data_IF_350490052467
#
_entry.id   IF_350490052467
#
_cell.length_a   1.000
_cell.length_b   1.000
_cell.length_c   1.000
_cell.angle_alpha   90.00
_cell.angle_beta   90.00
_cell.angle_gamma   90.00
#
_symmetry.space_group_name_H-M   'P 1'
#
loop_
_entity.id
_entity.type
_entity.pdbx_description
1 polymer ?
#
# COMPACT_ATOMS: atom_id res chain seq x y z
N UNK A 1 10.18 4.48 11.55
CA UNK A 1 10.21 3.41 12.28
C UNK A 1 10.28 2.37 11.60
N UNK A 2 10.84 1.06 12.55
CA UNK A 2 10.46 -0.05 11.48
C UNK A 2 10.45 -1.01 12.82
N UNK A 3 10.10 -1.99 11.85
CA UNK A 3 9.58 -3.49 12.41
C UNK A 3 10.32 -4.75 11.73
N UNK A 4 11.29 -5.57 12.53
CA UNK A 4 12.45 -6.79 11.80
C UNK A 4 12.30 -7.57 12.65
N UNK A 5 11.24 -8.96 12.28
CA UNK A 5 11.49 -10.53 13.22
C UNK A 5 11.78 -10.88 11.84
N UNK A 6 13.39 -12.29 12.39
CA UNK A 6 14.04 -12.86 11.80
C UNK A 6 13.49 -14.14 12.18
N UNK A 7 12.63 -14.75 11.74
CA UNK A 7 12.09 -16.16 12.01
C UNK A 7 12.16 -17.22 11.00
N UNK A 8 12.08 -17.59 9.50
CA UNK A 8 11.96 -18.14 8.78
C UNK A 8 13.16 -17.50 8.17
N UNK A 9 14.25 -18.56 7.30
CA UNK A 9 15.60 -18.45 7.08
C UNK A 9 15.37 -17.63 5.79
N UNK A 10 14.28 -17.99 4.69
CA UNK A 10 14.31 -17.72 3.43
C UNK A 10 13.48 -16.83 2.55
N UNK A 11 12.16 -16.82 3.44
CA UNK A 11 10.63 -15.84 2.70
C UNK A 11 10.91 -14.82 3.96
N UNK A 12 10.67 -13.88 3.13
CA UNK A 12 10.15 -12.35 3.79
C UNK A 12 9.26 -11.52 3.78
N UNK A 13 8.41 -11.48 4.25
CA UNK A 13 6.74 -11.00 4.18
C UNK A 13 7.25 -9.14 4.43
N UNK A 14 7.21 -8.35 3.54
CA UNK A 14 7.41 -6.45 3.66
C UNK A 14 5.65 -6.67 3.64
N UNK A 15 5.31 -5.79 4.50
CA UNK A 15 3.87 -5.20 4.79
C UNK A 15 4.10 -3.45 4.62
N UNK A 16 3.73 -2.77 3.81
CA UNK A 16 3.33 -1.13 3.62
C UNK A 16 2.29 -0.99 4.82
N UNK A 17 1.75 -0.32 5.61
CA UNK A 17 0.55 0.40 6.17
C UNK A 17 -0.16 1.45 5.36
N UNK A 18 -1.18 1.52 5.48
CA UNK A 18 -2.15 2.52 4.87
C UNK A 18 -1.57 4.46 5.24
N UNK A 19 -2.33 5.37 4.29
CA UNK A 19 -2.55 6.42 4.56
C UNK A 19 -2.50 7.07 6.08
N UNK A 20 -1.67 7.67 6.68
CA UNK A 20 -2.12 8.67 8.23
C UNK A 20 -2.10 7.68 9.17
N UNK A 21 -1.31 6.67 8.68
CA UNK A 21 -1.24 5.33 9.93
C UNK A 21 0.65 4.91 9.86
N UNK A 22 0.63 3.89 10.50
CA UNK A 22 2.41 3.60 10.80
C UNK A 22 2.25 1.76 11.50
N UNK A 23 3.68 1.79 11.24
CA UNK A 23 3.84 0.22 11.99
C UNK A 23 3.03 -0.09 13.21
N UNK A 24 2.84 0.65 14.07
CA UNK A 24 1.63 -0.03 15.26
C UNK A 24 0.20 0.00 14.76
N UNK A 25 0.11 0.02 13.50
CA UNK A 25 -1.63 -0.29 13.00
C UNK A 25 -1.85 -1.79 13.59
N UNK A 26 -3.12 -1.85 13.77
CA UNK A 26 -3.40 -3.45 13.91
C UNK A 26 -3.59 -4.22 12.85
N UNK A 27 -3.24 -3.63 11.87
CA UNK A 27 -2.91 -4.36 10.12
C UNK A 27 -2.11 -5.43 10.79
N UNK A 28 -0.66 -4.00 10.53
CA UNK A 28 0.98 -4.36 10.81
C UNK A 28 0.80 -5.33 12.48
N UNK A 29 0.47 -5.27 13.16
CA UNK A 29 0.85 -6.58 14.36
C UNK A 29 0.05 -7.43 14.00
N UNK A 30 -1.21 -7.48 13.41
CA UNK A 30 -1.87 -8.80 13.20
C UNK A 30 -0.98 -9.63 12.17
N UNK A 31 -0.81 -9.03 10.80
CA UNK A 31 0.78 -9.69 10.12
C UNK A 31 1.53 -9.96 10.77
N UNK A 32 2.59 -9.34 11.37
CA UNK A 32 3.51 -9.32 12.54
C UNK A 32 3.49 -11.10 13.25
N UNK A 33 2.18 -10.72 13.78
CA UNK A 33 1.99 -11.92 14.86
C UNK A 33 1.74 -13.54 14.09
N UNK A 34 0.57 -13.19 12.95
CA UNK A 34 0.45 -14.37 12.07
C UNK A 34 2.01 -15.04 11.89
N UNK A 35 2.96 -14.15 10.95
CA UNK A 35 4.35 -14.30 10.35
C UNK A 35 4.94 -15.03 11.63
N UNK A 36 5.01 -14.50 12.81
CA UNK A 36 5.70 -15.20 14.06
C UNK A 36 5.05 -17.01 14.58
N UNK A 37 3.74 -16.72 14.88
CA UNK A 37 3.36 -18.13 14.59
C UNK A 37 3.50 -18.91 13.84
N UNK A 38 3.32 -18.61 13.15
CA UNK A 38 3.49 -19.74 11.33
C UNK A 38 4.49 -20.23 11.19
N UNK A 39 5.79 -19.48 11.68
CA UNK A 39 7.48 -19.37 11.55
C UNK A 39 7.52 -19.54 10.10
N UNK A 40 6.18 -19.49 9.25
CA UNK A 40 6.55 -19.30 7.79
C UNK A 40 7.35 -18.44 6.91
N UNK A 41 6.94 -16.83 8.06
CA UNK A 41 7.74 -15.90 7.27
C UNK A 41 8.31 -14.98 8.37
N UNK A 42 9.70 -14.66 7.81
CA UNK A 42 9.93 -13.28 8.67
C UNK A 42 9.47 -12.15 8.31
N UNK A 43 9.99 -11.56 9.18
CA UNK A 43 8.52 -10.29 8.55
C UNK A 43 9.53 -8.97 8.75
N UNK A 44 8.91 -7.89 8.16
CA UNK A 44 9.40 -6.62 7.73
C UNK A 44 8.18 -5.71 7.33
N UNK A 45 8.02 -4.14 8.36
CA UNK A 45 7.40 -3.18 8.18
C UNK A 45 8.42 -1.76 8.54
N UNK A 46 7.77 -0.56 7.90
CA UNK A 46 8.14 0.53 7.78
C UNK A 46 7.59 1.66 7.96
N UNK A 47 7.73 2.56 8.88
CA UNK A 47 6.71 3.86 8.70
C UNK A 47 7.02 4.53 7.15
N UNK A 48 6.16 4.83 6.24
CA UNK A 48 6.20 5.78 5.34
C UNK A 48 6.44 7.30 6.12
N UNK A 49 7.15 7.82 5.51
CA UNK A 49 7.61 9.19 6.24
C UNK A 49 6.02 10.51 5.32
N UNK A 50 4.86 10.48 5.56
CA UNK A 50 4.04 11.55 4.65
C UNK A 50 4.63 12.81 4.45
N UNK A 51 5.10 13.37 5.75
CA UNK A 51 5.36 14.78 5.90
C UNK A 51 6.35 15.22 5.05
N UNK A 52 7.54 14.52 4.70
CA UNK A 52 8.59 14.95 4.29
C UNK A 52 9.12 14.08 3.20
N UNK A 53 8.36 12.78 3.38
CA UNK A 53 8.58 12.32 1.54
C UNK A 53 7.92 12.37 0.53
N UNK A 54 8.28 11.79 -0.72
CA UNK A 54 7.81 12.23 -1.81
C UNK A 54 7.37 10.51 -2.22
N UNK A 55 6.26 10.18 -2.85
CA UNK A 55 5.99 9.36 -3.44
C UNK A 55 7.55 8.24 -4.48
N UNK A 56 8.12 9.22 -5.17
CA UNK A 56 9.72 8.98 -5.30
C UNK A 56 10.71 8.23 -4.75
N UNK A 57 10.63 9.21 -3.36
CA UNK A 57 11.73 8.84 -1.93
C UNK A 57 10.82 7.41 -1.89
N UNK A 58 9.84 7.34 -1.59
CA UNK A 58 9.64 6.33 -0.43
C UNK A 58 9.84 4.69 -1.80
N UNK A 59 9.86 5.40 -3.01
CA UNK A 59 9.45 3.76 -3.71
C UNK A 59 11.51 3.77 -3.82
N UNK A 60 12.04 4.94 -3.76
CA UNK A 60 13.54 4.43 -3.49
C UNK A 60 14.26 3.87 -2.64
N UNK A 61 13.51 4.51 -1.08
CA UNK A 61 14.04 3.26 -0.21
C UNK A 61 13.57 2.31 0.06
N UNK A 62 12.11 1.54 -0.84
CA UNK A 62 11.51 0.26 -0.81
C UNK A 62 12.54 -0.39 -1.31
N UNK A 63 13.00 0.32 -2.50
CA UNK A 63 14.07 -0.70 -4.21
C UNK A 63 15.33 -0.56 -2.99
N UNK A 64 15.94 0.11 -1.96
CA UNK A 64 17.10 -0.22 -1.63
C UNK A 64 17.27 -1.47 -0.64
N UNK A 65 15.68 -1.28 -0.15
CA UNK A 65 15.12 -2.29 1.22
C UNK A 65 15.51 -3.94 0.45
N UNK A 66 14.46 -3.62 -0.73
CA UNK A 66 14.05 -5.20 -1.35
C UNK A 66 15.56 -5.40 -1.82
N UNK A 67 16.53 -4.65 -2.66
CA UNK A 67 17.67 -5.13 -2.76
C UNK A 67 18.96 -5.63 -1.63
N UNK A 68 18.65 -5.11 -0.87
CA UNK A 68 19.25 -5.35 0.56
C UNK A 68 18.66 -6.78 0.67
N UNK A 69 17.58 -7.43 0.85
CA UNK A 69 16.81 -8.44 1.26
C UNK A 69 16.89 -9.32 0.48
N UNK A 70 16.77 -9.55 -0.63
CA UNK A 70 16.85 -10.27 -1.72
C UNK A 70 18.51 -10.77 -1.84
N UNK A 71 19.34 -10.48 -0.89
CA UNK A 71 20.66 -10.78 -1.36
C UNK A 71 20.80 -11.90 0.27
N UNK A 72 19.59 -11.97 1.14
CA UNK A 72 19.04 -12.82 2.55
C UNK A 72 18.16 -13.65 2.15
N UNK A 73 17.03 -13.71 1.34
CA UNK A 73 16.36 -14.20 1.24
C UNK A 73 15.89 -14.88 -0.22
N UNK A 74 15.52 -15.87 -0.25
CA UNK A 74 15.18 -16.91 -1.46
C UNK A 74 14.08 -15.77 -2.33
N UNK A 75 12.97 -15.36 -1.36
CA UNK A 75 12.09 -15.05 -1.35
C UNK A 75 11.18 -13.94 -0.43
N UNK A 76 10.74 -12.73 -1.24
CA UNK A 76 9.92 -11.89 -0.95
C UNK A 76 8.61 -11.72 -1.52
N UNK A 77 8.03 -11.84 -0.06
CA UNK A 77 6.08 -11.64 -0.40
C UNK A 77 6.14 -9.70 0.03
N UNK A 78 5.18 -9.12 -1.06
CA UNK A 78 5.09 -7.85 -0.51
C UNK A 78 3.61 -7.59 -0.04
N UNK A 79 2.99 -7.02 0.80
CA UNK A 79 1.68 -6.87 1.16
C UNK A 79 1.27 -5.37 1.78
N UNK A 80 0.44 -5.03 1.33
CA UNK A 80 0.08 -3.37 1.10
C UNK A 80 -0.95 -3.12 1.72
N UNK A 81 -1.71 -2.37 2.49
CA UNK A 81 -2.81 -2.07 2.51
C UNK A 81 -3.72 -0.49 2.32
N UNK A 82 -4.23 -0.52 1.24
CA UNK A 82 -4.62 0.95 0.79
C UNK A 82 -3.71 1.63 0.14
N UNK A 83 -2.97 3.06 0.77
CA UNK A 83 -1.90 4.14 -0.03
C UNK A 83 -0.63 3.09 -0.08
N UNK A 84 -0.31 2.00 1.26
CA UNK A 84 0.63 0.74 1.36
C UNK A 84 0.68 0.06 -0.26
N UNK A 85 -0.10 -0.20 -0.62
CA UNK A 85 -0.80 -1.22 -1.57
C UNK A 85 -0.29 0.01 -3.30
N UNK A 86 -1.01 0.70 -2.70
CA UNK A 86 -0.42 2.22 -4.40
C UNK A 86 1.10 2.25 -4.41
N UNK A 87 2.16 1.85 -3.04
CA UNK A 87 3.52 2.30 -2.99
C UNK A 87 4.00 0.95 -3.59
N UNK A 88 2.95 -0.34 -3.29
CA UNK A 88 3.27 -1.71 -4.03
C UNK A 88 3.68 -1.52 -5.73
N UNK A 89 1.89 -1.13 -6.00
CA UNK A 89 1.49 -1.11 -7.13
C UNK A 89 2.74 -0.40 -8.13
N UNK A 90 3.22 0.76 -7.83
CA UNK A 90 4.42 1.89 -8.53
C UNK A 90 5.42 1.27 -8.04
N UNK A 91 6.21 0.66 -7.19
CA UNK A 91 7.30 0.16 -6.92
C UNK A 91 7.21 -1.70 -8.39
N UNK A 92 6.00 -2.25 -8.46
CA UNK A 92 5.92 -3.17 -9.09
C UNK A 92 5.99 -2.43 -10.90
N UNK A 93 5.97 -1.47 -10.91
CA UNK A 93 5.75 -0.76 -12.42
C UNK A 93 6.86 -0.22 -13.09
N UNK A 94 7.61 0.33 -11.53
CA UNK A 94 9.31 1.21 -11.80
C UNK A 94 9.92 0.32 -11.58
N UNK A 95 9.98 -0.74 -10.42
CA UNK A 95 11.30 -1.15 -9.83
C UNK A 95 10.92 -2.78 -9.84
N UNK A 96 10.24 -3.64 -10.86
CA UNK A 96 10.46 -5.10 -10.86
C UNK A 96 11.93 -5.89 -10.36
N UNK A 97 11.84 -6.24 -8.94
CA UNK A 97 12.61 -6.90 -8.76
C UNK A 97 12.01 -9.14 -8.83
N UNK A 98 12.96 -9.55 -9.22
CA UNK A 98 12.90 -10.96 -9.36
C UNK A 98 12.80 -11.88 -8.31
N UNK A 99 13.52 -11.45 -6.85
CA UNK A 99 12.96 -12.12 -6.11
C UNK A 99 11.37 -11.83 -5.06
N UNK A 100 10.88 -10.77 -5.64
CA UNK A 100 9.38 -10.56 -5.41
C UNK A 100 8.90 -11.46 -5.92
N UNK A 101 8.35 -12.48 -5.66
CA UNK A 101 7.21 -13.41 -6.29
C UNK A 101 6.01 -13.26 -6.06
N UNK A 102 5.52 -12.26 -5.29
CA UNK A 102 3.84 -12.55 -4.60
C UNK A 102 3.39 -10.84 -4.24
N UNK A 103 2.23 -9.87 -4.28
CA UNK A 103 1.88 -9.05 -3.65
C UNK A 103 0.36 -9.53 -3.58
N UNK A 104 0.27 -9.34 -1.86
CA UNK A 104 -1.01 -9.01 -1.66
C UNK A 104 -1.79 -7.46 -1.42
N UNK A 105 -2.64 -7.53 -1.62
CA UNK A 105 -3.36 -6.14 -1.87
C UNK A 105 -4.66 -5.98 -1.03
N UNK A 106 -4.95 -5.24 0.33
CA UNK A 106 -5.78 -5.12 1.08
C UNK A 106 -6.55 -3.69 1.05
N UNK A 107 -7.98 -3.32 0.13
CA UNK A 107 -8.37 -2.22 0.01
C UNK A 107 -7.64 -1.93 -0.87
N UNK A 108 -6.97 -1.50 -1.79
CA UNK A 108 -5.56 -0.92 -2.49
C UNK A 108 -6.11 0.43 -2.60
N UNK A 109 -5.89 1.51 -2.41
CA UNK A 109 -5.72 3.04 -3.46
C UNK A 109 -5.51 2.98 -4.72
N UNK A 110 -5.65 3.53 -5.48
CA UNK A 110 -5.16 3.58 -7.26
C UNK A 110 -4.85 4.71 -7.87
N UNK A 111 -5.45 5.79 -7.11
CA UNK A 111 -6.00 7.02 -7.39
C UNK A 111 -5.44 8.33 -5.94
N UNK A 112 -3.96 8.09 -5.21
CA UNK A 112 -4.18 8.11 -4.01
C UNK A 112 -4.48 10.49 -3.98
N UNK A 113 -3.65 10.81 -4.61
CA UNK A 113 -3.79 12.23 -5.04
C UNK A 113 -5.24 12.88 -4.82
N UNK A 114 -6.16 11.70 -6.37
CA UNK A 114 -7.10 12.17 -6.27
C UNK A 114 -8.38 11.74 -5.23
N UNK A 115 -7.96 10.77 -4.72
CA UNK A 115 -9.07 10.47 -3.34
C UNK A 115 -8.85 11.36 -2.15
N UNK A 116 -7.31 11.68 -2.07
CA UNK A 116 -7.26 13.15 -1.37
C UNK A 116 -7.73 14.34 -1.20
N UNK A 117 -7.47 14.82 -2.94
CA UNK A 117 -8.29 16.00 -3.12
C UNK A 117 -9.88 15.98 -2.78
N UNK A 118 -10.48 14.94 -3.35
CA UNK A 118 -12.06 14.67 -3.37
C UNK A 118 -12.58 14.83 -1.50
N UNK A 119 -11.83 14.12 -0.30
CA UNK A 119 -11.74 13.96 0.89
C UNK A 119 -12.00 15.70 1.27
N UNK A 120 -10.59 16.19 1.25
CA UNK A 120 -10.97 17.28 1.60
C UNK A 120 -11.40 18.80 0.65
N UNK A 121 -11.85 18.32 -0.15
CA UNK A 121 -12.78 19.65 -1.20
C UNK A 121 -12.11 20.52 -1.59
N UNK A 122 -12.85 20.94 -2.82
CA UNK A 122 -12.11 21.81 -3.83
C UNK A 122 -11.34 22.74 -3.55
N UNK A 123 -12.22 24.00 -2.54
CA UNK A 123 -11.03 25.14 -2.12
C UNK A 123 -10.30 24.85 -1.42
N UNK A 124 -9.82 23.63 -0.50
CA UNK A 124 -8.91 23.46 0.54
C UNK A 124 -8.05 22.52 -0.73
N UNK A 125 -8.69 21.86 -1.41
CA UNK A 125 -7.72 21.32 -2.05
C UNK A 125 -6.58 22.25 -3.26
N UNK A 126 -7.24 23.49 -3.80
CA UNK A 126 -7.18 24.03 -4.83
C UNK A 126 -5.87 25.27 -3.49
N UNK A 127 -6.26 25.50 -2.72
CA UNK A 127 -5.42 26.65 -1.42
C UNK A 127 -4.44 25.78 -1.61
N UNK A 128 -4.12 24.72 -1.31
CA UNK A 128 -2.73 23.77 -0.66
C UNK A 128 -2.27 23.09 -1.46
N UNK A 129 -2.82 23.41 -3.13
CA UNK A 129 -1.58 22.87 -4.33
C UNK A 129 -1.25 24.48 -4.73
N UNK A 130 -1.25 25.64 -4.56
CA UNK A 130 -1.33 26.64 -4.61
C UNK A 130 -0.45 27.32 -3.05
N UNK A 131 0.09 26.79 -2.30
CA UNK A 131 0.55 26.91 -1.16
C UNK A 131 0.60 28.01 -0.26
N UNK A 132 -1.25 28.39 -0.40
CA UNK A 132 -1.64 29.08 0.16
C UNK A 132 -2.00 28.67 1.87
N UNK A 133 -2.59 27.69 2.08
CA UNK A 133 -2.98 26.36 3.12
C UNK A 133 -2.11 25.34 3.57
N UNK A 134 -2.22 25.21 4.41
CA UNK A 134 -1.44 23.45 4.58
C UNK A 134 -2.45 22.80 4.58
N UNK A 135 -2.36 21.26 4.55
CA UNK A 135 -3.24 20.05 4.41
C UNK A 135 -3.12 19.46 5.35
N UNK A 136 -3.85 18.91 6.69
CA UNK A 136 -3.24 18.18 7.32
C UNK A 136 -4.46 17.04 7.83
N UNK A 137 -3.58 15.63 8.63
CA UNK A 137 -4.45 14.49 8.26
C UNK A 137 -3.84 14.38 10.24
N UNK A 138 -5.20 13.88 10.70
CA UNK A 138 -4.68 12.80 12.41
C UNK A 138 -4.10 11.50 11.84
N UNK A 139 -3.29 10.97 12.33
CA UNK A 139 -2.64 10.09 12.49
C UNK A 139 -3.38 8.81 13.14
N UNK A 140 -3.58 7.79 12.74
CA UNK A 140 -5.18 7.27 13.95
C UNK A 140 -4.49 6.44 14.69
N UNK A 141 -3.43 6.27 14.82
CA UNK A 141 -2.53 5.68 15.91
C UNK A 141 -2.15 6.39 17.38
N UNK A 142 -1.64 7.17 16.88
CA UNK A 142 -1.10 8.51 17.76
C UNK A 142 -1.74 9.52 18.16
N UNK A 143 -2.97 9.69 17.21
CA UNK A 143 -3.81 11.11 17.25
C UNK A 143 -3.05 12.43 16.71
N UNK A 144 -1.71 12.11 16.29
CA UNK A 144 -0.79 13.69 15.96
C UNK A 144 -0.97 13.86 14.84
N UNK A 145 -0.90 15.36 14.17
CA UNK A 145 -1.57 15.90 13.22
C UNK A 145 -0.25 15.52 12.23
N UNK A 146 -0.29 15.38 11.01
CA UNK A 146 0.49 15.35 10.02
C UNK A 146 0.31 16.23 8.93
N UNK A 147 1.57 17.19 8.86
CA UNK A 147 0.62 17.76 7.59
C UNK A 147 1.83 17.69 6.46
N UNK A 148 0.70 17.46 5.55
CA UNK A 148 1.21 16.96 4.59
C UNK A 148 2.08 18.01 3.41
N UNK A 149 3.11 17.99 2.55
CA UNK A 149 3.90 19.02 1.93
C UNK A 149 3.00 18.81 0.38
N UNK A 150 3.18 19.92 -0.40
CA UNK A 150 2.19 20.06 -1.45
C UNK A 150 3.59 19.38 -2.50
N UNK A 151 4.63 19.51 -2.60
CA UNK A 151 5.67 18.65 -2.79
C UNK A 151 5.29 16.76 -3.27
N UNK A 152 4.48 16.48 -2.21
CA UNK A 152 4.07 15.22 -2.51
C UNK A 152 2.92 14.86 -3.44
N UNK A 153 1.98 16.35 -4.00
CA UNK A 153 1.09 15.91 -5.12
C UNK A 153 1.82 16.44 -6.22
N UNK A 154 2.80 17.42 -6.45
CA UNK A 154 3.47 17.70 -7.31
C UNK A 154 4.29 16.59 -7.76
N UNK A 155 4.93 15.63 -6.40
CA UNK A 155 5.79 14.40 -7.50
C UNK A 155 4.73 13.58 -8.05
N UNK A 156 3.28 13.32 -7.45
CA UNK A 156 2.75 12.05 -7.95
C UNK A 156 2.15 12.43 -9.14
N UNK A 157 2.12 13.89 -9.83
CA UNK A 157 1.88 14.28 -11.08
C UNK A 157 3.04 14.13 -12.24
N UNK A 158 3.52 15.00 -11.92
CA UNK A 158 5.07 15.01 -12.69
C UNK A 158 5.56 13.42 -13.08
N UNK A 159 5.70 12.84 -11.66
CA UNK A 159 5.92 11.17 -12.27
C UNK A 159 4.83 10.13 -12.91
N UNK A 160 3.71 10.84 -12.59
CA UNK A 160 2.41 9.93 -13.25
C UNK A 160 2.44 8.43 -12.43
N UNK A 161 2.56 8.54 -11.23
CA UNK A 161 2.34 7.70 -10.11
C UNK A 161 0.48 7.28 -9.89
N UNK A 162 -0.59 8.19 -10.19
CA UNK A 162 -1.68 8.18 -10.39
C UNK A 162 -1.89 6.49 -11.44
N UNK A 163 -2.36 5.24 -10.74
CA UNK A 163 -2.88 4.08 -11.24
C UNK A 163 -4.21 4.20 -12.19
N UNK A 164 -4.87 4.76 -11.40
CA UNK A 164 -6.26 4.78 -12.02
C UNK A 164 -6.98 6.22 -12.67
N UNK A 165 -7.04 6.19 -13.57
CA UNK A 165 -7.41 7.44 -14.15
C UNK A 165 -8.70 7.25 -14.88
N UNK A 166 -9.97 7.84 -14.48
CA UNK A 166 -11.26 7.22 -14.81
C UNK A 166 -11.59 6.11 -14.75
N UNK A 167 -11.30 5.49 -16.41
CA UNK A 167 -11.13 3.95 -16.17
C UNK A 167 -9.96 3.63 -17.21
N UNK A 168 -9.12 4.12 -17.51
CA UNK A 168 -7.39 4.22 -17.84
C UNK A 168 -6.75 3.81 -16.74
N UNK A 169 -6.30 2.46 -16.77
CA UNK A 169 -5.36 1.65 -15.98
C UNK A 169 -4.04 2.18 -16.30
N UNK A 170 -2.85 2.47 -15.70
CA UNK A 170 -1.63 2.75 -15.77
C UNK A 170 -1.04 1.75 -14.88
N UNK A 171 -0.77 0.76 -15.47
CA UNK A 171 -0.09 -0.65 -14.88
C UNK A 171 -0.25 -1.67 -16.01
N UNK A 172 0.82 -2.21 -15.94
CA UNK A 172 0.92 -3.46 -16.94
C UNK A 172 -0.24 -4.63 -16.72
N UNK A 173 -0.64 -4.95 -18.52
CA UNK A 173 -1.90 -5.96 -17.92
C UNK A 173 -1.29 -7.19 -17.49
N UNK A 174 -0.10 -7.69 -17.47
CA UNK A 174 0.23 -8.59 -17.08
C UNK A 174 2.21 -8.35 -15.66
N UNK A 175 1.43 -8.48 -14.54
CA UNK A 175 2.25 -8.38 -13.23
C UNK A 175 3.52 -9.32 -13.88
N UNK A 176 4.14 -8.15 -12.77
CA UNK A 176 5.47 -8.98 -12.86
C UNK A 176 5.72 -10.19 -11.88
N UNK A 177 4.87 -10.20 -11.41
CA UNK A 177 4.15 -11.32 -10.05
C UNK A 177 3.37 -11.68 -10.04
N UNK A 178 2.50 -12.68 -8.57
CA UNK A 178 1.49 -13.37 -8.91
C UNK A 178 0.59 -12.44 -7.80
N UNK A 179 -0.19 -11.05 -8.33
CA UNK A 179 -0.76 -10.33 -7.60
C UNK A 179 -2.15 -10.79 -6.82
N UNK A 180 -2.52 -10.51 -5.94
CA UNK A 180 -3.70 -10.64 -5.04
C UNK A 180 -4.48 -9.50 -4.28
N UNK A 181 -5.72 -9.35 -4.60
CA UNK A 181 -6.07 -8.20 -4.63
C UNK A 181 -7.33 -8.56 -3.82
N UNK A 182 -7.82 -8.02 -2.37
CA UNK A 182 -9.15 -8.23 -1.79
C UNK A 182 -9.63 -6.72 -1.39
N UNK A 183 -10.78 -6.76 -1.58
CA UNK A 183 -11.78 -5.44 -1.34
C UNK A 183 -12.62 -5.20 -0.62
N UNK A 184 -12.88 -4.76 0.37
CA UNK A 184 -14.26 -4.68 0.69
C UNK A 184 -15.73 -3.98 0.46
N UNK A 185 -16.49 -4.71 0.32
CA UNK A 185 -17.69 -4.17 -0.41
C UNK A 185 -18.75 -2.84 -0.11
N UNK A 186 -18.65 -2.65 1.35
CA UNK A 186 -18.84 -1.60 2.11
C UNK A 186 -17.48 -0.62 2.32
N UNK A 187 -16.62 -0.74 1.56
CA UNK A 187 -15.55 0.41 1.48
C UNK A 187 -15.97 1.69 1.24
N UNK A 188 -15.90 2.67 1.96
CA UNK A 188 -16.32 4.06 1.72
C UNK A 188 -15.05 5.37 2.08
N UNK A 189 -13.84 4.63 1.97
CA UNK A 189 -12.70 5.49 1.32
C UNK A 189 -11.88 4.97 0.52
N UNK A 190 -12.20 4.13 0.08
CA UNK A 190 -11.53 3.53 -1.48
C UNK A 190 -12.44 2.75 -2.14
N UNK A 191 -14.07 3.23 -2.83
CA UNK A 191 -14.50 2.61 -3.95
C UNK A 191 -13.98 1.25 -4.64
N UNK A 192 -14.78 0.35 -4.00
CA UNK A 192 -14.50 -1.07 -4.66
C UNK A 192 -14.47 -1.19 -6.37
N UNK A 193 -15.20 -0.29 -6.87
CA UNK A 193 -15.14 -0.16 -8.56
C UNK A 193 -14.23 0.00 -9.06
N UNK A 194 -13.21 0.92 -8.11
CA UNK A 194 -11.86 0.77 -8.19
C UNK A 194 -10.79 -0.02 -8.52
N UNK A 195 -11.12 -1.37 -7.99
CA UNK A 195 -10.46 -2.97 -7.99
C UNK A 195 -11.13 -3.61 -8.62
N UNK A 196 -12.86 -3.37 -9.51
CA UNK A 196 -13.46 -4.16 -10.16
C UNK A 196 -12.49 -3.44 -11.50
N UNK A 197 -12.54 -2.03 -11.88
CA UNK A 197 -11.91 -1.96 -13.06
C UNK A 197 -10.57 -1.81 -13.22
N UNK A 198 -9.77 -2.10 -12.15
CA UNK A 198 -8.38 -2.71 -12.33
C UNK A 198 -8.35 -3.94 -13.02
N UNK A 199 -9.06 -4.91 -12.14
CA UNK A 199 -8.89 -6.49 -12.55
C UNK A 199 -9.59 -6.69 -13.47
N UNK A 200 -10.31 -5.54 -14.02
CA UNK A 200 -11.26 -5.93 -15.75
C UNK A 200 -9.87 -5.46 -16.86
N UNK A 201 -8.70 -4.88 -16.64
CA UNK A 201 -7.42 -4.56 -16.90
C UNK A 201 -6.41 -5.12 -17.20
N UNK A 202 -6.10 -5.76 -15.81
CA UNK A 202 -4.79 -6.54 -15.18
C UNK A 202 -5.35 -7.71 -14.98
N UNK A 203 -4.24 -8.80 -15.72
CA UNK A 203 -4.50 -10.06 -15.02
C UNK A 203 -4.11 -10.28 -13.77
N UNK A 204 -4.65 -10.55 -12.70
CA UNK A 204 -4.62 -10.80 -11.73
C UNK A 204 -4.17 -12.40 -10.78
N UNK A 205 -3.53 -12.89 -10.72
CA UNK A 205 -3.57 -14.41 -9.58
C UNK A 205 -4.94 -14.44 -8.93
N UNK A 206 -5.33 -13.48 -8.55
CA UNK A 206 -7.06 -13.62 -7.40
C UNK A 206 -7.64 -12.41 -6.89
N UNK A 207 -9.03 -12.35 -7.20
CA UNK A 207 -9.11 -11.21 -7.00
C UNK A 207 -10.41 -11.39 -6.17
N UNK A 208 -10.69 -10.85 -4.24
CA UNK A 208 -11.86 -11.19 -3.68
C UNK A 208 -12.89 -9.82 -3.00
N UNK A 209 -13.57 -10.06 -3.90
CA UNK A 209 -14.70 -9.01 -2.50
C UNK A 209 -15.26 -10.00 -1.16
N UNK A 210 -15.33 -8.63 0.01
CA UNK A 210 -15.55 -9.16 0.91
C UNK A 210 -16.61 -8.68 1.33
N UNK A 211 -17.53 -9.07 2.27
CA UNK A 211 -18.90 -7.86 3.28
C UNK A 211 -18.23 -7.23 3.99
N UNK A 212 -17.25 -6.61 4.23
CA UNK A 212 -16.42 -5.75 5.18
C UNK A 212 -16.24 -4.13 4.62
N UNK A 213 -15.65 -3.11 5.72
CA UNK A 213 -15.67 -1.75 5.23
C UNK A 213 -13.94 -1.72 4.49
N UNK A 214 -13.34 -0.53 4.54
CA UNK A 214 -11.67 -0.07 4.28
C UNK A 214 -10.86 -0.83 5.20
N UNK A 215 -11.20 -0.69 6.32
CA UNK A 215 -10.25 -1.73 7.47
C UNK A 215 -10.41 -3.27 7.14
N UNK A 216 -11.03 -3.52 6.30
CA UNK A 216 -11.53 -5.37 6.67
C UNK A 216 -11.23 -6.18 8.07
N UNK A 217 -11.75 -5.03 9.03
CA UNK A 217 -11.83 -5.25 9.95
C UNK A 217 -12.64 -6.63 11.23
N UNK A 218 -13.56 -7.09 9.72
CA UNK A 218 -13.97 -8.80 10.19
C UNK A 218 -13.31 -9.97 9.54
N UNK A 219 -12.70 -9.53 8.55
CA UNK A 219 -12.40 -10.75 7.31
C UNK A 219 -10.63 -11.18 7.40
N UNK A 220 -9.75 -9.85 7.92
CA UNK A 220 -8.65 -9.58 7.86
C UNK A 220 -7.80 -11.18 8.16
N UNK A 221 -7.94 -11.23 9.60
CA UNK A 221 -7.36 -12.53 10.08
C UNK A 221 -7.85 -13.72 9.82
N UNK A 222 -9.01 -13.69 8.95
CA UNK A 222 -9.20 -15.42 7.91
C UNK A 222 -8.98 -15.39 6.60
N UNK A 223 -8.75 -13.97 5.87
CA UNK A 223 -7.74 -13.81 4.61
C UNK A 223 -6.34 -13.98 4.72
N UNK A 224 -5.74 -13.50 6.30
CA UNK A 224 -4.47 -13.68 6.18
C UNK A 224 -3.89 -15.53 6.43
N UNK A 225 -5.13 -16.09 7.16
CA UNK A 225 -4.88 -17.49 7.04
C UNK A 225 -5.05 -18.59 6.12
N UNK A 226 -5.65 -17.98 4.84
CA UNK A 226 -6.18 -18.17 3.58
C UNK A 226 -4.73 -17.78 2.36
N UNK A 227 -4.99 -16.49 2.74
CA UNK A 227 -3.86 -15.93 1.71
C UNK A 227 -2.58 -16.25 1.59
N UNK A 228 -2.25 -16.60 3.01
CA UNK A 228 -0.65 -16.87 3.49
C UNK A 228 -0.52 -17.99 3.57
N UNK A 229 -0.79 -19.19 2.74
CA UNK A 229 -0.55 -20.40 3.35
C UNK A 229 0.72 -20.96 4.08
#
# INVERSE_FOLDING_TARGET
MFIYDRVHPEVLLIHLHGFASNVKSSKVLALRDFALKSGRFSFFAMDMDYQHATTTRTLEVLDALIRGFCQKFKSLVLSGSSHGAYVILNYLRFYPSQCVGRALLFAPSYSTLKLTLEEVGHELAKAWLEGKEELSFTECETGLELTIHREFARNILEKGYEILEGDRVNFPTEPPVDLVIVHGTRDEVVPVEHSRIFVSKVKVKDYKEVDDDHRLSGTFKTLMEELLP
#
